data_IF_124468424389
#
_entry.id   IF_124468424389
#
_cell.length_a   1.000
_cell.length_b   1.000
_cell.length_c   1.000
_cell.angle_alpha   90.00
_cell.angle_beta   90.00
_cell.angle_gamma   90.00
#
_symmetry.space_group_name_H-M   'P 1'
#
loop_
_entity.id
_entity.type
_entity.pdbx_description
1 polymer ?
#
# COMPACT_ATOMS: atom_id res chain seq x y z
N UNK A 1 -27.53 -12.01 16.60
CA UNK A 1 -28.06 -10.80 16.00
C UNK A 1 -27.20 -9.27 16.08
N UNK A 2 -25.77 -9.00 16.18
CA UNK A 2 -25.28 -7.82 16.46
C UNK A 2 -25.72 -7.02 16.27
N UNK A 3 -26.65 -5.61 16.18
CA UNK A 3 -27.03 -4.37 15.28
C UNK A 3 -25.81 -4.40 14.02
N UNK A 4 -25.81 -4.28 12.99
CA UNK A 4 -24.80 -3.37 12.34
C UNK A 4 -24.69 -1.89 12.21
N UNK A 5 -23.63 -1.35 13.28
CA UNK A 5 -23.63 -0.16 13.47
C UNK A 5 -24.06 1.03 11.99
N UNK A 6 -25.14 1.01 11.47
CA UNK A 6 -25.51 1.69 10.48
C UNK A 6 -24.76 3.07 10.61
N UNK A 7 -23.26 2.90 9.30
CA UNK A 7 -22.88 4.33 8.91
C UNK A 7 -24.07 4.98 8.47
N UNK A 8 -24.16 6.15 9.18
CA UNK A 8 -25.15 7.21 8.47
C UNK A 8 -25.09 8.65 8.57
N UNK A 9 -25.17 9.10 7.48
CA UNK A 9 -24.42 11.08 6.97
C UNK A 9 -23.60 11.00 5.97
N UNK A 10 -23.15 11.64 6.09
CA UNK A 10 -22.21 12.27 4.82
C UNK A 10 -20.89 11.55 4.42
N UNK A 11 -20.33 10.67 5.16
CA UNK A 11 -19.40 9.72 5.15
C UNK A 11 -20.11 8.31 4.69
N UNK A 12 -21.23 8.19 4.60
CA UNK A 12 -21.68 7.03 4.22
C UNK A 12 -21.98 7.20 2.70
N UNK A 13 -22.37 8.40 2.48
CA UNK A 13 -22.61 8.56 0.77
C UNK A 13 -21.36 8.98 0.08
N UNK A 14 -20.36 8.79 0.63
CA UNK A 14 -18.77 9.30 -0.53
C UNK A 14 -18.60 7.85 -0.33
N UNK A 15 -19.18 7.15 0.83
CA UNK A 15 -18.34 5.34 0.63
C UNK A 15 -19.88 4.89 -0.76
N UNK A 16 -21.12 5.04 -0.81
CA UNK A 16 -21.81 4.57 -1.39
C UNK A 16 -21.07 5.11 -2.65
N UNK A 17 -20.90 6.24 -3.44
CA UNK A 17 -20.87 7.28 -4.64
C UNK A 17 -19.39 6.27 -4.96
N UNK A 18 -18.38 5.97 -4.13
CA UNK A 18 -16.91 4.83 -3.88
C UNK A 18 -17.38 3.49 -4.48
N UNK A 19 -18.48 3.33 -4.01
CA UNK A 19 -18.87 1.42 -4.42
C UNK A 19 -19.38 1.75 -6.01
N UNK A 20 -20.29 3.08 -6.39
CA UNK A 20 -20.64 3.06 -7.56
C UNK A 20 -19.80 3.22 -8.88
N UNK A 21 -18.91 4.11 -8.39
CA UNK A 21 -17.71 4.71 -9.41
C UNK A 21 -16.75 2.96 -9.70
N UNK A 22 -16.12 2.78 -8.20
CA UNK A 22 -15.40 1.22 -8.46
C UNK A 22 -15.57 0.26 -8.39
N UNK A 23 -16.90 -0.22 -8.05
CA UNK A 23 -17.72 -1.70 -7.57
C UNK A 23 -17.19 -2.19 -6.43
N UNK A 24 -18.13 -2.58 -5.61
CA UNK A 24 -18.22 -3.13 -4.29
C UNK A 24 -17.20 -3.89 -3.63
N UNK A 25 -16.92 -5.09 -4.80
CA UNK A 25 -15.56 -5.96 -4.52
C UNK A 25 -14.06 -4.69 -4.12
N UNK A 26 -14.29 -3.25 -4.74
CA UNK A 26 -13.24 -2.62 -4.88
C UNK A 26 -13.29 -1.42 -3.77
N UNK A 27 -13.79 -1.60 -3.45
CA UNK A 27 -14.00 -0.60 -1.83
C UNK A 27 -14.10 -1.55 -0.71
N UNK A 28 -13.12 -0.86 0.02
CA UNK A 28 -12.93 -1.70 1.96
C UNK A 28 -12.92 -0.78 2.90
N UNK A 29 -14.38 0.07 3.41
CA UNK A 29 -15.01 0.94 4.53
C UNK A 29 -14.86 -0.17 5.66
N UNK A 30 -15.51 0.55 6.77
CA UNK A 30 -15.34 0.21 7.94
C UNK A 30 -15.73 -1.00 8.23
N UNK A 31 -17.34 -1.56 7.59
CA UNK A 31 -17.48 -2.72 7.52
C UNK A 31 -16.34 -4.04 7.21
N UNK A 32 -15.72 -3.56 5.88
CA UNK A 32 -14.61 -4.70 5.34
C UNK A 32 -13.24 -4.72 6.90
N UNK A 33 -13.61 -3.26 7.87
CA UNK A 33 -12.20 -3.14 8.20
C UNK A 33 -11.98 -4.01 9.69
N UNK A 34 -13.93 -4.15 9.47
CA UNK A 34 -14.62 -4.82 11.42
C UNK A 34 -14.33 -5.91 10.98
N UNK A 35 -14.75 -6.43 9.95
CA UNK A 35 -14.92 -7.86 9.15
C UNK A 35 -13.42 -8.65 9.07
N UNK A 36 -12.73 -8.15 8.75
CA UNK A 36 -11.13 -8.11 8.88
C UNK A 36 -9.95 -8.43 9.89
N UNK A 37 -10.49 -7.42 10.89
CA UNK A 37 -9.58 -6.80 11.58
C UNK A 37 -10.36 -7.01 12.81
N UNK A 38 -11.79 -6.95 13.06
CA UNK A 38 -12.49 -6.98 14.64
C UNK A 38 -12.05 -5.36 14.44
N UNK A 39 -11.82 -4.39 14.19
CA UNK A 39 -12.06 -3.10 14.45
C UNK A 39 -13.28 -2.05 13.85
N UNK A 40 -13.83 -1.84 15.06
CA UNK A 40 -14.46 -0.59 15.05
C UNK A 40 -13.95 0.88 15.42
N UNK A 41 -13.69 1.76 14.13
CA UNK A 41 -13.59 3.25 13.99
C UNK A 41 -14.74 3.71 14.83
N UNK A 42 -14.41 4.43 16.01
CA UNK A 42 -15.65 5.77 16.71
C UNK A 42 -15.83 6.56 16.07
N UNK A 43 -14.97 6.99 15.13
CA UNK A 43 -14.93 8.25 13.69
C UNK A 43 -14.42 7.46 12.52
N UNK A 44 -15.20 7.58 11.21
CA UNK A 44 -14.75 7.21 10.20
C UNK A 44 -14.30 8.70 9.27
N UNK A 45 -12.90 8.80 8.71
CA UNK A 45 -12.33 10.26 8.05
C UNK A 45 -13.53 9.83 6.43
N UNK A 46 -13.71 11.13 6.65
CA UNK A 46 -14.25 11.74 4.84
C UNK A 46 -13.07 10.85 4.03
N UNK A 47 -13.66 10.34 2.97
CA UNK A 47 -12.84 10.10 1.49
C UNK A 47 -12.59 11.24 0.91
N UNK A 48 -11.40 11.25 0.90
CA UNK A 48 -10.60 12.76 0.27
C UNK A 48 -10.24 12.65 -0.97
N UNK A 49 -11.44 12.00 -2.05
CA UNK A 49 -11.24 11.91 -3.38
C UNK A 49 -12.05 12.23 -4.18
N UNK A 50 -12.37 13.00 -5.10
CA UNK A 50 -13.07 13.44 -5.75
C UNK A 50 -13.82 12.33 -6.64
N UNK A 51 -15.32 12.32 -7.00
CA UNK A 51 -15.92 11.74 -8.36
C UNK A 51 -15.26 11.49 -9.21
N UNK A 52 -14.47 12.24 -9.74
CA UNK A 52 -14.02 12.17 -10.92
C UNK A 52 -12.25 11.39 -10.65
N UNK A 53 -11.99 11.85 -9.41
CA UNK A 53 -10.13 11.01 -9.29
C UNK A 53 -10.88 9.73 -9.12
N UNK A 54 -12.42 9.07 -8.45
CA UNK A 54 -12.20 7.66 -8.80
C UNK A 54 -12.41 7.07 -10.03
N UNK A 55 -13.42 7.74 -10.35
CA UNK A 55 -12.91 7.59 -12.22
C UNK A 55 -11.85 7.14 -12.71
N UNK A 56 -11.01 7.93 -13.14
CA UNK A 56 -9.52 7.39 -12.75
C UNK A 56 -8.81 6.61 -12.34
N UNK A 57 -8.97 6.21 -10.64
CA UNK A 57 -8.84 5.47 -10.10
C UNK A 57 -9.41 3.89 -10.82
N UNK A 58 -10.81 4.29 -11.30
CA UNK A 58 -11.39 2.74 -11.79
C UNK A 58 -10.23 2.45 -12.84
N UNK A 59 -10.32 3.27 -13.77
CA UNK A 59 -9.29 3.10 -15.31
C UNK A 59 -7.65 2.33 -14.74
N UNK A 60 -7.32 2.77 -13.47
CA UNK A 60 -6.67 2.82 -13.22
C UNK A 60 -6.01 0.97 -12.25
N UNK A 61 -7.58 0.41 -12.45
CA UNK A 61 -7.67 -0.53 -11.58
C UNK A 61 -7.21 -0.68 -10.35
N UNK A 62 -7.37 0.39 -9.62
CA UNK A 62 -7.24 1.02 -8.36
C UNK A 62 -8.56 0.19 -7.23
N UNK A 63 -8.00 -0.08 -6.27
CA UNK A 63 -8.97 -0.38 -4.94
C UNK A 63 -9.11 0.64 -4.04
N UNK A 64 -10.49 1.38 -3.31
CA UNK A 64 -10.25 2.19 -1.91
C UNK A 64 -10.40 1.43 -0.88
N UNK A 65 -9.56 1.77 0.27
CA UNK A 65 -9.44 1.26 1.61
C UNK A 65 -9.36 2.35 1.93
N UNK A 66 -9.74 1.93 3.00
CA UNK A 66 -9.76 2.64 4.74
C UNK A 66 -8.82 1.47 5.31
N UNK A 67 -7.48 2.21 6.07
CA UNK A 67 -6.17 1.72 6.96
C UNK A 67 -6.54 2.03 7.86
N UNK A 68 -6.29 1.65 9.01
CA UNK A 68 -6.62 2.02 9.95
C UNK A 68 -4.90 1.13 11.34
N UNK A 69 -4.72 2.28 12.41
CA UNK A 69 -3.26 2.27 12.79
C UNK A 69 -3.31 1.52 14.15
N UNK A 70 -4.27 1.39 15.01
CA UNK A 70 -4.63 0.43 15.88
C UNK A 70 -5.30 -0.62 15.76
N UNK A 71 -5.31 -1.48 16.10
CA UNK A 71 -6.36 -3.08 16.63
C UNK A 71 -7.30 -2.56 17.66
N UNK A 72 -8.32 -3.59 17.98
CA UNK A 72 -9.32 -2.90 18.73
C UNK A 72 -8.96 -2.97 20.39
N UNK A 73 -7.77 -3.60 20.83
CA UNK A 73 -7.09 -3.40 22.22
C UNK A 73 -6.28 -1.93 22.17
N UNK A 74 -6.20 -1.11 21.07
CA UNK A 74 -5.59 0.06 21.46
C UNK A 74 -4.18 -0.16 20.97
N UNK A 75 -3.69 -1.29 20.46
CA UNK A 75 -1.86 -1.40 20.41
C UNK A 75 -1.78 -0.71 18.98
N UNK A 76 -0.35 -0.73 18.23
CA UNK A 76 -0.54 -0.49 16.58
C UNK A 76 -0.82 -2.17 15.76
N UNK A 77 -1.78 -1.51 14.75
CA UNK A 77 -1.91 -2.35 13.80
C UNK A 77 -0.70 -2.73 13.16
N UNK A 78 0.27 -3.56 13.99
CA UNK A 78 1.74 -3.96 13.38
C UNK A 78 1.31 -5.24 12.71
N UNK A 79 2.63 -5.86 11.84
CA UNK A 79 2.74 -6.43 11.02
C UNK A 79 2.31 -8.28 11.68
N UNK A 80 2.65 -8.19 13.01
CA UNK A 80 2.82 -9.05 14.29
C UNK A 80 1.37 -9.29 14.47
N UNK A 81 0.67 -8.04 14.52
CA UNK A 81 -0.77 -7.49 15.31
C UNK A 81 -1.97 -8.63 13.69
N UNK A 82 -1.27 -7.66 12.49
CA UNK A 82 -1.96 -8.41 11.43
C UNK A 82 -1.99 -9.81 11.95
N UNK A 83 -0.88 -10.86 11.58
CA UNK A 83 -0.75 -11.78 11.63
C UNK A 83 -1.38 -12.85 12.55
N UNK A 84 -1.51 -12.25 13.79
CA UNK A 84 -1.73 -12.91 14.73
C UNK A 84 -3.47 -13.27 14.92
N UNK A 85 -4.08 -11.57 14.53
CA UNK A 85 -5.88 -11.54 13.88
C UNK A 85 -5.97 -12.40 13.09
N UNK A 86 -5.46 -12.61 12.05
CA UNK A 86 -5.48 -13.73 10.72
C UNK A 86 -5.45 -14.41 10.45
N UNK A 87 -4.49 -15.44 11.27
CA UNK A 87 -4.00 -16.56 11.72
C UNK A 87 -5.05 -17.30 11.98
N UNK A 88 -5.47 -16.69 13.01
CA UNK A 88 -6.95 -17.41 14.33
C UNK A 88 -8.23 -17.04 13.26
N UNK A 89 -8.22 -16.72 12.50
CA UNK A 89 -9.32 -16.06 11.50
C UNK A 89 -9.20 -17.53 10.41
N UNK A 90 -8.09 -17.57 9.65
CA UNK A 90 -7.82 -18.29 8.31
C UNK A 90 -7.76 -19.24 8.78
N UNK A 91 -6.92 -19.69 9.69
CA UNK A 91 -7.05 -21.23 10.38
C UNK A 91 -8.61 -22.01 10.26
N UNK A 92 -9.85 -21.42 10.57
CA UNK A 92 -11.06 -21.63 10.47
C UNK A 92 -11.69 -21.66 9.24
N UNK A 93 -11.01 -20.56 8.39
CA UNK A 93 -11.66 -20.67 6.69
C UNK A 93 -11.14 -21.41 5.61
N UNK A 94 -10.01 -22.01 6.33
CA UNK A 94 -8.89 -22.76 5.71
C UNK A 94 -8.24 -22.31 4.34
N UNK A 95 -8.15 -20.35 4.80
CA UNK A 95 -7.24 -19.41 3.60
C UNK A 95 -5.83 -19.40 4.01
N UNK A 96 -5.34 -20.37 4.87
CA UNK A 96 -3.53 -19.97 4.98
C UNK A 96 -2.96 -18.80 5.65
N UNK A 97 -1.93 -18.76 4.97
CA UNK A 97 -1.45 -17.73 5.67
C UNK A 97 -0.98 -16.22 5.49
N UNK A 98 -1.13 -15.12 5.68
CA UNK A 98 -0.58 -13.68 5.12
C UNK A 98 0.81 -13.72 5.11
N UNK A 99 1.37 -14.67 5.62
CA UNK A 99 3.12 -14.22 5.70
C UNK A 99 3.39 -15.50 5.49
N UNK A 100 4.40 -16.14 4.67
CA UNK A 100 5.24 -17.17 4.34
C UNK A 100 5.84 -17.62 5.70
N UNK A 101 6.67 -16.82 6.30
CA UNK A 101 7.42 -17.13 7.32
C UNK A 101 7.44 -15.95 8.16
N UNK A 102 7.36 -16.51 9.12
CA UNK A 102 6.98 -14.80 10.38
C UNK A 102 8.23 -14.48 11.02
N UNK A 103 9.43 -15.40 10.75
CA UNK A 103 10.88 -15.65 11.67
C UNK A 103 11.26 -14.80 10.12
N UNK A 104 11.19 -15.35 9.35
CA UNK A 104 12.19 -14.44 8.04
C UNK A 104 11.82 -13.09 7.60
N UNK A 105 10.36 -12.81 8.02
CA UNK A 105 9.85 -11.25 7.77
C UNK A 105 10.49 -10.27 8.80
N UNK A 106 10.47 -10.95 10.05
CA UNK A 106 10.56 -10.41 11.71
C UNK A 106 11.87 -10.28 11.66
N UNK A 107 13.27 -11.06 11.45
CA UNK A 107 14.57 -11.03 11.03
C UNK A 107 14.99 -10.62 10.01
N UNK A 108 14.94 -11.00 8.79
CA UNK A 108 15.78 -10.69 7.21
C UNK A 108 15.29 -9.89 7.08
N UNK A 109 13.93 -9.76 6.59
CA UNK A 109 13.22 -8.61 5.69
C UNK A 109 12.90 -7.12 6.60
N UNK A 110 12.51 -7.48 7.53
CA UNK A 110 12.77 -6.39 8.53
C UNK A 110 13.08 -6.33 9.88
N UNK A 111 13.21 -5.27 10.65
CA UNK A 111 13.71 -5.56 11.88
C UNK A 111 12.78 -5.96 13.02
N UNK A 112 12.74 -6.30 14.49
CA UNK A 112 12.04 -7.06 15.11
C UNK A 112 11.04 -5.66 15.70
N UNK A 113 12.20 -4.97 15.92
CA UNK A 113 11.25 -3.10 16.22
C UNK A 113 10.19 -2.78 15.04
N UNK A 114 10.78 -3.00 13.86
CA UNK A 114 9.67 -2.41 12.68
C UNK A 114 8.31 -3.75 12.63
N UNK A 115 8.58 -4.60 12.83
CA UNK A 115 7.77 -5.72 12.51
C UNK A 115 6.53 -5.63 13.49
N UNK A 116 6.80 -5.17 14.78
CA UNK A 116 6.44 -5.04 16.12
C UNK A 116 5.70 -3.61 16.45
N UNK A 117 5.85 -2.69 15.61
CA UNK A 117 5.66 -1.24 16.07
C UNK A 117 5.26 -0.25 14.82
N UNK A 118 6.27 -0.91 13.99
CA UNK A 118 5.26 0.25 12.44
C UNK A 118 4.02 -0.85 11.97
N UNK A 119 3.16 0.85 11.40
CA UNK A 119 1.86 0.50 11.47
C UNK A 119 1.31 1.25 10.35
N UNK A 120 -0.30 0.60 9.39
CA UNK A 120 -0.73 1.37 8.48
C UNK A 120 -0.51 3.10 8.92
N UNK A 121 -0.71 3.58 8.16
CA UNK A 121 -0.98 5.21 8.27
C UNK A 121 -2.75 5.64 8.10
N UNK A 122 -3.45 5.77 9.30
CA UNK A 122 -4.50 5.87 9.49
C UNK A 122 -5.36 7.15 7.99
N UNK A 123 -6.42 6.72 7.14
CA UNK A 123 -6.89 7.03 6.50
C UNK A 123 -7.50 6.35 4.88
N UNK A 124 -7.83 6.93 4.07
CA UNK A 124 -8.57 6.54 2.98
C UNK A 124 -6.98 6.31 2.15
N UNK A 125 -7.06 5.33 1.25
CA UNK A 125 -5.65 5.07 0.14
C UNK A 125 -6.62 4.62 -1.43
N UNK A 126 -6.12 5.09 -2.44
CA UNK A 126 -6.54 3.87 -3.78
C UNK A 126 -5.21 3.50 -3.85
N UNK A 127 -5.12 2.35 -4.21
CA UNK A 127 -4.29 1.42 -4.45
C UNK A 127 -4.56 0.23 -5.61
N UNK A 128 -3.55 0.16 -6.41
CA UNK A 128 -3.53 -0.79 -7.41
C UNK A 128 -3.67 -2.09 -7.42
N UNK A 129 -4.39 -3.23 -7.82
CA UNK A 129 -4.62 -4.30 -7.51
C UNK A 129 -2.94 -5.09 -8.75
N UNK A 130 -2.58 -4.43 -9.09
CA UNK A 130 -1.35 -5.31 -9.32
C UNK A 130 -0.06 -4.14 -9.84
N UNK A 131 1.10 -4.55 -10.46
CA UNK A 131 1.93 -3.60 -10.53
C UNK A 131 1.78 -2.75 -11.77
N UNK A 132 2.05 -1.61 -12.03
CA UNK A 132 2.14 -0.76 -13.44
C UNK A 132 3.01 -1.33 -14.35
N UNK A 133 2.60 -2.20 -15.50
CA UNK A 133 3.19 -2.87 -16.26
C UNK A 133 4.98 -2.24 -16.91
N UNK A 134 4.12 -1.09 -16.83
CA UNK A 134 5.49 0.48 -17.60
C UNK A 134 6.62 0.04 -16.30
N UNK A 135 6.19 0.37 -15.42
CA UNK A 135 7.35 0.25 -13.91
C UNK A 135 8.05 -1.27 -13.96
N UNK A 136 8.19 -2.39 -14.22
CA UNK A 136 8.66 -3.37 -14.56
C UNK A 136 9.96 -3.46 -15.25
N UNK A 137 11.15 -4.01 -14.83
CA UNK A 137 12.29 -3.99 -15.48
C UNK A 137 12.76 -2.54 -15.12
N UNK A 138 12.69 -1.82 -14.50
CA UNK A 138 12.92 -0.21 -13.78
C UNK A 138 13.34 -0.43 -12.65
N UNK A 139 14.37 0.68 -12.58
CA UNK A 139 15.32 0.43 -10.98
C UNK A 139 14.29 1.40 -10.47
N UNK A 140 14.50 1.67 -9.31
CA UNK A 140 13.57 2.97 -8.13
C UNK A 140 13.32 4.01 -8.66
N UNK A 141 14.27 4.79 -8.94
CA UNK A 141 14.39 6.06 -9.72
C UNK A 141 13.49 5.95 -10.90
N UNK A 142 13.61 5.39 -11.98
CA UNK A 142 12.84 5.19 -13.23
C UNK A 142 11.39 4.70 -12.81
N UNK A 143 11.36 3.90 -11.80
CA UNK A 143 9.79 3.80 -11.60
C UNK A 143 9.05 4.96 -10.90
N UNK A 144 9.81 5.55 -10.18
CA UNK A 144 9.15 7.22 -9.77
C UNK A 144 9.40 7.73 -10.32
N UNK A 145 9.96 8.31 -11.56
CA UNK A 145 9.86 8.93 -12.68
C UNK A 145 8.27 8.32 -13.49
N UNK A 146 8.02 7.31 -13.52
CA UNK A 146 7.24 6.71 -13.86
C UNK A 146 5.96 7.08 -13.27
N UNK A 147 5.99 7.07 -12.35
CA UNK A 147 4.96 7.51 -10.96
C UNK A 147 4.41 8.75 -11.84
N UNK A 148 5.32 10.09 -11.59
CA UNK A 148 4.95 11.07 -11.92
C UNK A 148 4.09 11.36 -13.38
N UNK A 149 4.91 10.65 -13.64
CA UNK A 149 4.29 10.50 -15.30
C UNK A 149 2.65 10.05 -15.40
N UNK A 150 2.53 9.70 -14.75
CA UNK A 150 1.16 8.71 -14.20
C UNK A 150 0.37 9.53 -13.72
N UNK A 151 0.50 10.15 -12.54
CA UNK A 151 0.06 11.36 -12.08
C UNK A 151 -0.65 12.15 -12.83
N UNK A 152 0.34 12.77 -13.65
CA UNK A 152 -0.23 13.78 -14.57
C UNK A 152 -1.18 13.09 -15.84
N UNK A 153 -0.80 12.48 -15.95
CA UNK A 153 -1.37 11.94 -17.22
C UNK A 153 -2.45 11.43 -17.71
N UNK A 154 -2.97 10.45 -16.26
CA UNK A 154 -3.83 9.28 -15.99
C UNK A 154 -4.26 9.74 -14.85
N UNK A 155 -3.91 10.02 -13.17
CA UNK A 155 -4.64 9.94 -12.42
C UNK A 155 -5.69 11.33 -12.09
N UNK A 156 -4.74 12.25 -12.78
CA UNK A 156 -5.29 13.56 -12.34
C UNK A 156 -5.02 14.27 -14.08
N UNK A 157 -5.74 13.46 -14.93
CA UNK A 157 -5.61 13.94 -16.24
C UNK A 157 -7.14 14.86 -16.18
N UNK A 158 -6.92 15.79 -16.64
CA UNK A 158 -7.46 17.26 -17.09
C UNK A 158 -8.51 17.51 -15.34
N UNK A 159 -7.84 17.49 -14.25
CA UNK A 159 -8.27 17.80 -12.98
C UNK A 159 -6.60 19.09 -12.55
N UNK A 160 -7.20 19.52 -11.83
CA UNK A 160 -5.65 20.33 -11.04
C UNK A 160 -4.90 19.42 -10.31
N UNK A 161 -3.74 19.18 -9.83
CA UNK A 161 -2.69 18.49 -9.14
C UNK A 161 -2.88 19.11 -8.11
N UNK A 162 -3.07 18.66 -6.49
CA UNK A 162 -3.21 18.99 -5.56
C UNK A 162 -2.01 19.38 -4.99
N UNK A 163 -1.71 20.31 -3.94
CA UNK A 163 -0.38 21.51 -3.88
C UNK A 163 0.42 19.75 -3.29
N UNK A 164 0.17 19.17 -2.47
CA UNK A 164 0.97 18.04 -1.92
C UNK A 164 1.74 17.40 -2.84
N UNK A 165 0.79 17.24 -4.28
CA UNK A 165 1.53 16.39 -5.62
C UNK A 165 2.33 17.19 -6.31
N UNK A 166 2.08 18.27 -6.25
CA UNK A 166 2.93 19.04 -7.39
C UNK A 166 4.42 19.65 -6.26
N UNK A 167 4.49 20.06 -5.24
CA UNK A 167 5.86 19.92 -4.18
C UNK A 167 6.25 18.91 -4.47
N UNK A 168 6.06 17.04 -3.94
CA UNK A 168 6.27 16.58 -4.41
C UNK A 168 7.49 16.06 -5.39
N UNK A 169 6.40 16.24 -6.22
CA UNK A 169 7.14 16.25 -8.19
C UNK A 169 8.28 17.38 -8.05
N UNK A 170 8.15 18.62 -7.27
CA UNK A 170 9.27 19.94 -7.53
C UNK A 170 10.33 18.88 -7.13
N UNK A 171 9.95 18.69 -5.75
CA UNK A 171 11.33 18.03 -5.20
C UNK A 171 12.16 17.12 -5.67
N UNK A 172 11.10 16.00 -6.25
CA UNK A 172 11.73 14.89 -6.84
C UNK A 172 12.64 15.19 -8.26
N UNK A 173 12.08 16.32 -9.11
CA UNK A 173 12.92 16.68 -10.08
C UNK A 173 13.65 17.51 -10.11
N UNK A 174 13.66 17.68 -8.73
CA UNK A 174 14.79 19.20 -8.43
C UNK A 174 16.29 17.70 -8.03
N UNK A 175 16.21 16.82 -7.19
CA UNK A 175 17.30 16.05 -6.87
C UNK A 175 17.85 14.91 -7.55
N UNK A 176 16.63 14.37 -8.81
CA UNK A 176 16.65 13.28 -9.49
C UNK A 176 18.15 12.83 -10.22
N UNK A 177 18.84 14.27 -10.49
CA UNK A 177 20.24 13.88 -11.04
C UNK A 177 21.22 13.62 -9.97
N UNK A 178 21.41 13.98 -8.55
CA UNK A 178 21.71 13.73 -7.79
C UNK A 178 21.81 12.04 -7.14
N UNK A 179 20.75 11.92 -7.33
CA UNK A 179 20.32 10.37 -6.61
C UNK A 179 20.56 9.64 -8.07
N UNK A 180 20.64 9.89 -9.35
CA UNK A 180 20.91 8.76 -10.43
C UNK A 180 22.34 8.92 -9.84
N UNK A 181 23.36 9.48 -9.42
CA UNK A 181 24.65 9.34 -9.31
C UNK A 181 24.81 8.51 -7.85
N UNK A 182 24.01 8.68 -7.08
CA UNK A 182 24.50 7.84 -5.74
C UNK A 182 23.54 6.60 -6.01
N UNK A 183 22.85 6.11 -6.53
CA UNK A 183 22.47 4.73 -6.90
C UNK A 183 23.59 3.97 -7.22
N UNK A 184 24.57 4.36 -7.74
CA UNK A 184 25.68 3.55 -8.08
C UNK A 184 27.04 3.99 -7.21
N UNK A 185 27.07 5.01 -6.98
CA UNK A 185 28.26 5.60 -5.52
C UNK A 185 28.09 5.27 -4.28
N UNK A 186 26.45 5.59 -3.81
CA UNK A 186 26.22 5.27 -2.44
C UNK A 186 25.32 4.43 -2.14
N UNK A 187 24.59 3.65 -2.92
CA UNK A 187 23.48 3.37 -2.85
C UNK A 187 22.54 2.96 -1.61
N UNK A 188 22.85 3.41 0.10
CA UNK A 188 22.81 3.34 1.00
C UNK A 188 22.03 4.29 1.05
N UNK A 189 22.67 5.30 0.74
CA UNK A 189 22.50 7.01 0.69
C UNK A 189 21.20 7.24 -0.06
N UNK A 190 21.26 7.18 -1.07
CA UNK A 190 20.20 7.07 -2.32
C UNK A 190 19.05 6.08 -2.20
N UNK A 191 19.16 5.10 -1.42
CA UNK A 191 17.54 4.35 -0.70
C UNK A 191 17.27 5.36 -0.26
N UNK A 192 17.41 5.88 0.92
CA UNK A 192 17.72 6.17 2.03
C UNK A 192 16.82 7.87 1.54
N UNK A 193 17.59 8.67 0.53
CA UNK A 193 16.95 9.45 -0.19
C UNK A 193 15.47 8.66 -0.91
N UNK A 194 15.64 8.04 -1.74
CA UNK A 194 14.50 7.94 -2.88
C UNK A 194 13.42 7.33 -1.86
N UNK A 195 13.71 6.72 -0.43
CA UNK A 195 12.13 6.27 0.16
C UNK A 195 11.57 7.66 1.44
N UNK A 196 12.53 8.39 1.29
CA UNK A 196 12.20 9.71 1.98
C UNK A 196 11.60 11.03 1.02
N UNK A 197 11.45 10.60 -0.25
CA UNK A 197 10.63 11.53 -0.92
C UNK A 197 9.45 11.92 -0.58
N UNK A 198 9.01 12.86 -0.62
CA UNK A 198 7.31 13.57 -0.60
C UNK A 198 6.68 12.36 -1.80
N UNK A 199 7.11 11.94 -2.75
CA UNK A 199 6.56 11.79 -3.81
C UNK A 199 6.34 10.05 -3.45
N UNK A 200 7.31 9.29 -3.10
CA UNK A 200 7.37 8.03 -2.33
C UNK A 200 6.65 7.94 -1.56
N UNK A 201 6.12 8.82 -0.38
CA UNK A 201 5.46 9.07 0.61
C UNK A 201 3.89 8.77 -0.04
N UNK A 202 4.20 9.12 -0.69
CA UNK A 202 2.66 9.70 -0.89
C UNK A 202 1.82 8.62 -1.84
N UNK A 203 2.90 7.81 -2.64
CA UNK A 203 2.49 6.81 -4.19
C UNK A 203 2.72 5.71 -3.64
N UNK A 204 3.76 5.00 -2.95
CA UNK A 204 4.01 3.86 -2.06
C UNK A 204 3.45 3.24 -0.95
N UNK A 205 3.08 2.46 -1.24
CA UNK A 205 2.76 1.24 0.33
C UNK A 205 4.26 1.92 1.45
N UNK A 206 4.17 1.69 2.27
CA UNK A 206 4.73 1.13 3.54
C UNK A 206 4.74 -0.36 3.48
N UNK A 207 5.66 -1.39 4.12
CA UNK A 207 5.07 -2.87 4.57
C UNK A 207 4.12 -3.06 4.64
N UNK A 208 4.05 -2.10 6.24
CA UNK A 208 2.24 -2.47 6.77
C UNK A 208 1.44 -2.28 5.91
N UNK A 209 1.03 -1.31 5.58
CA UNK A 209 0.11 -1.03 4.33
C UNK A 209 -0.23 -1.72 3.53
N UNK A 210 0.72 -2.34 2.83
CA UNK A 210 0.75 -3.33 1.68
C UNK A 210 0.29 -4.55 2.15
N UNK A 211 1.22 -5.25 3.22
CA UNK A 211 0.28 -6.18 3.89
C UNK A 211 -1.19 -6.37 4.26
N UNK A 212 -1.93 -5.30 5.18
CA UNK A 212 -2.96 -4.19 5.12
C UNK A 212 -3.48 -4.43 4.10
N UNK A 213 -3.35 -4.30 3.13
CA UNK A 213 -4.16 -4.00 1.47
C UNK A 213 -4.26 -5.37 1.29
N UNK A 214 -3.33 -6.51 1.32
CA UNK A 214 -3.44 -7.58 0.63
C UNK A 214 -4.52 -8.49 1.49
N UNK A 215 -4.21 -8.23 2.76
CA UNK A 215 -5.18 -9.10 3.43
C UNK A 215 -6.75 -8.42 3.42
N UNK A 216 -7.22 -7.11 3.19
CA UNK A 216 -8.07 -6.73 3.01
C UNK A 216 -8.94 -7.35 1.94
N UNK A 217 -7.94 -7.27 0.68
CA UNK A 217 -8.60 -7.78 -0.47
C UNK A 217 -8.62 -9.46 -0.45
N UNK A 218 -7.85 -10.46 0.06
CA UNK A 218 -7.79 -11.70 -0.06
C UNK A 218 -9.06 -12.35 1.15
N UNK A 219 -9.10 -11.36 2.40
CA UNK A 219 -10.38 -11.71 3.06
C UNK A 219 -11.92 -11.51 2.81
N UNK A 220 -11.70 -10.62 1.97
CA UNK A 220 -13.44 -10.23 1.20
C UNK A 220 -13.40 -11.10 -0.30
N UNK A 221 -12.69 -11.07 -1.02
CA UNK A 221 -12.52 -11.19 -2.11
C UNK A 221 -12.23 -13.32 -2.88
N UNK A 222 -11.26 -13.59 -1.68
CA UNK A 222 -10.44 -15.38 -1.44
C UNK A 222 -9.65 -14.86 -3.05
N UNK A 223 -9.43 -13.83 -3.49
CA UNK A 223 -8.13 -13.54 -4.61
C UNK A 223 -6.91 -13.18 -3.99
N UNK A 224 -5.81 -13.38 -4.70
CA UNK A 224 -4.24 -12.82 -4.29
C UNK A 224 -3.99 -11.78 -5.16
N UNK A 225 -3.48 -11.13 -4.54
CA UNK A 225 -3.08 -9.95 -5.09
C UNK A 225 -1.21 -10.25 -5.10
N UNK A 226 -0.79 -9.54 -6.42
CA UNK A 226 0.24 -9.80 -6.69
C UNK A 226 1.27 -11.23 -6.61
N UNK A 227 0.23 -12.51 -7.44
CA UNK A 227 0.27 -14.01 -7.14
C UNK A 227 1.68 -13.86 -7.31
N UNK A 228 2.26 -13.88 -8.67
CA UNK A 228 3.56 -14.08 -9.53
C UNK A 228 4.55 -12.38 -9.87
N UNK A 229 4.08 -11.44 -8.75
CA UNK A 229 4.52 -9.99 -9.18
C UNK A 229 4.99 -9.35 -7.55
N UNK A 230 6.02 -8.69 -7.61
CA UNK A 230 6.53 -7.84 -6.79
C UNK A 230 6.47 -6.52 -6.67
N UNK A 231 5.90 -5.99 -5.61
CA UNK A 231 6.08 -4.12 -5.30
C UNK A 231 7.24 -3.49 -4.35
N UNK A 232 7.71 -2.54 -4.95
CA UNK A 232 8.59 -2.04 -4.13
C UNK A 232 8.08 -1.05 -3.37
N UNK A 233 8.15 -0.78 -2.02
CA UNK A 233 7.75 -0.56 -1.15
C UNK A 233 8.42 0.80 -0.88
N UNK A 234 7.85 1.74 0.21
CA UNK A 234 8.27 3.24 0.77
C UNK A 234 8.95 2.64 2.09
N UNK A 235 9.69 1.32 2.15
CA UNK A 235 10.48 1.02 3.62
C UNK A 235 12.02 0.85 3.04
N UNK A 236 12.51 1.04 4.40
CA UNK A 236 14.22 0.13 4.52
C UNK A 236 14.26 -0.63 5.22
N UNK A 237 15.13 -1.91 5.29
CA UNK A 237 15.72 -2.41 6.25
C UNK A 237 16.57 -1.72 7.04
N UNK A 238 17.00 -2.64 8.15
CA UNK A 238 18.01 -1.65 9.07
C UNK A 238 19.69 -1.76 8.35
N UNK A 239 19.61 -2.49 7.08
CA UNK A 239 20.97 -2.35 6.18
C UNK A 239 20.94 -1.16 5.12
N UNK A 240 19.83 -0.60 5.39
CA UNK A 240 19.50 0.48 3.77
C UNK A 240 18.88 -0.27 2.51
N UNK A 241 18.86 -1.07 2.83
CA UNK A 241 18.09 -2.15 1.21
C UNK A 241 16.79 -1.36 1.43
N UNK A 242 16.18 -1.18 0.09
CA UNK A 242 14.69 -1.16 0.13
C UNK A 242 13.77 -2.72 0.53
N UNK A 243 12.27 -2.41 0.58
CA UNK A 243 12.05 -3.67 0.91
C UNK A 243 10.86 -3.93 -0.27
N UNK A 244 10.93 -4.92 -0.50
CA UNK A 244 9.58 -5.12 -1.42
C UNK A 244 8.64 -6.53 -1.15
N UNK A 245 7.79 -6.51 -1.69
CA UNK A 245 7.18 -7.73 -0.90
C UNK A 245 5.97 -8.04 -2.77
N UNK A 246 5.52 -9.17 -2.04
CA UNK A 246 4.69 -10.02 -3.57
C UNK A 246 4.67 -11.33 -3.13
N UNK A 247 4.66 -11.88 -4.50
CA UNK A 247 4.90 -13.89 -4.57
C UNK A 247 3.45 -14.22 -3.73
N UNK A 248 2.23 -13.34 -3.64
CA UNK A 248 1.53 -14.29 -2.66
C UNK A 248 0.60 -15.34 -2.91
N UNK A 249 1.14 -16.03 -2.56
CA UNK A 249 1.11 -17.96 -2.72
C UNK A 249 -0.24 -18.55 -1.70
N UNK A 250 0.15 -19.84 -1.60
CA UNK A 250 -0.74 -20.51 -1.17
C UNK A 250 -0.08 -20.69 0.40
N UNK A 251 1.15 -20.50 0.47
CA UNK A 251 1.92 -20.41 1.92
C UNK A 251 1.89 -19.09 2.22
N UNK A 252 1.63 -17.97 1.68
CA UNK A 252 1.73 -16.94 2.36
C UNK A 252 2.40 -15.49 1.56
N UNK A 253 2.80 -14.44 1.90
CA UNK A 253 3.28 -13.48 0.73
C UNK A 253 4.76 -13.59 1.23
N UNK A 254 5.90 -13.43 0.19
CA UNK A 254 6.83 -13.03 0.13
C UNK A 254 7.46 -11.64 0.60
N UNK A 255 8.54 -11.62 1.37
CA UNK A 255 9.23 -10.24 2.05
C UNK A 255 11.12 -10.43 1.33
N UNK A 256 11.50 -9.10 0.26
CA UNK A 256 12.73 -9.62 0.13
C UNK A 256 13.20 -8.13 -0.15
N UNK A 257 14.60 -7.84 -0.08
CA UNK A 257 15.51 -6.81 0.13
C UNK A 257 16.44 -6.62 -1.16
N UNK A 258 16.44 -5.54 -1.69
CA UNK A 258 17.35 -5.20 -3.12
C UNK A 258 17.52 -3.56 -2.87
N UNK A 259 18.65 -3.71 -3.63
CA UNK A 259 19.68 -1.94 -3.62
C UNK A 259 19.02 -1.71 -4.83
N UNK A 260 18.86 0.01 -5.11
CA UNK A 260 17.92 1.01 -5.90
C UNK A 260 17.95 1.11 -7.15
N UNK A 261 19.48 0.11 -7.33
CA UNK A 261 20.10 0.02 -8.76
C UNK A 261 19.45 -1.58 -9.25
N UNK A 262 18.48 -2.25 -8.46
CA UNK A 262 18.19 -3.44 -8.97
C UNK A 262 17.31 -3.21 -9.95
N UNK A 263 16.74 -4.55 -11.21
CA UNK A 263 15.76 -4.33 -12.04
C UNK A 263 15.56 -5.97 -12.02
N UNK A 264 14.07 -6.64 -12.01
CA UNK A 264 13.80 -7.37 -12.85
C UNK A 264 12.50 -7.79 -13.25
N UNK A 265 11.92 -8.18 -14.24
CA UNK A 265 10.58 -8.83 -14.59
C UNK A 265 10.24 -9.26 -13.35
N UNK A 266 8.60 -8.64 -13.27
CA UNK A 266 7.75 -8.68 -12.55
C UNK A 266 7.54 -8.21 -11.05
N UNK A 267 9.09 -7.42 -11.21
CA UNK A 267 9.28 -6.09 -10.23
C UNK A 267 8.80 -4.58 -10.40
N UNK A 268 7.54 -4.59 -9.76
CA UNK A 268 7.12 -2.69 -10.21
C UNK A 268 6.44 -2.10 -9.32
N UNK A 269 5.91 -1.43 -9.58
CA UNK A 269 5.05 -0.31 -8.72
C UNK A 269 3.95 -0.95 -8.47
N UNK A 270 3.04 -1.04 -7.76
CA UNK A 270 2.09 -1.18 -6.85
C UNK A 270 1.60 0.42 -6.64
N UNK A 271 0.28 1.09 -7.50
CA UNK A 271 0.63 2.87 -7.34
C UNK A 271 -0.56 2.66 -6.00
N UNK A 272 -0.05 3.41 -5.26
CA UNK A 272 -1.01 4.00 -4.02
C UNK A 272 -0.80 5.30 -4.47
N UNK A 273 -2.22 6.30 -3.39
CA UNK A 273 -2.33 7.54 -3.56
C UNK A 273 -3.27 7.70 -2.10
N UNK A 274 -2.44 9.20 -1.55
CA UNK A 274 -3.04 9.31 -0.31
C UNK A 274 -3.28 10.58 -0.63
N UNK A 275 -4.14 11.70 0.38
CA UNK A 275 -3.89 12.69 0.20
C UNK A 275 -4.36 13.05 2.14
#
# INVERSE_FOLDING_TARGET
>A
MVPEAKLEGPVAKQIEAAIEKLGRENVFGPQEVEKTFGVRLAEVPDVPFSIEELEQAEKLGQMLVLRVDKTPDGKPMSMEAMDEILVKKWEKEEKGKILNSLDLWRTDVVSKEFFTKEHPRLGWALVSKDVMRETEDKNYLKQTEIIVKTLKEKAFKDLELPDEYTEAIAEFESKKKKLAELIDSDWQEAAKQLVELKITQLTRQTVPEAVYDVAMYYDKNNKRLLADKSAWLASLDSNGFIVMLGKFRWRGMDGHRWVPRDRTYGLGVSLSRRL
#
